data_IF_602525255939
#
_entry.id   IF_602525255939
#
_cell.length_a   1.000
_cell.length_b   1.000
_cell.length_c   1.000
_cell.angle_alpha   90.00
_cell.angle_beta   90.00
_cell.angle_gamma   90.00
#
_symmetry.space_group_name_H-M   'P 1'
#
loop_
_entity.id
_entity.type
_entity.pdbx_description
1 polymer ?
#
# COMPACT_ATOMS: atom_id res chain seq x y z
N UNK A 1 34.80 9.77 12.19
CA UNK A 1 35.33 8.84 13.73
C UNK A 1 35.10 7.24 13.20
N UNK A 2 35.70 6.87 14.05
CA UNK A 2 36.00 5.11 13.95
C UNK A 2 35.03 4.05 15.40
N UNK A 3 34.32 3.72 15.19
CA UNK A 3 33.86 2.73 15.81
C UNK A 3 34.27 1.82 16.40
N UNK A 4 34.50 1.35 17.11
CA UNK A 4 35.03 0.00 18.01
C UNK A 4 34.12 -0.58 18.64
N UNK A 5 33.97 -2.22 17.86
CA UNK A 5 32.82 -2.92 18.17
C UNK A 5 34.12 -4.23 18.75
N UNK A 6 33.65 -4.58 19.66
CA UNK A 6 34.17 -5.77 20.69
C UNK A 6 33.49 -6.60 20.50
N UNK A 7 34.28 -7.59 20.58
CA UNK A 7 33.71 -9.35 20.77
C UNK A 7 33.48 -9.84 21.73
N UNK A 8 32.86 -10.89 21.32
CA UNK A 8 31.99 -11.52 22.55
C UNK A 8 31.07 -11.45 23.50
N UNK A 9 30.48 -10.63 22.87
CA UNK A 9 29.06 -9.65 23.22
C UNK A 9 27.79 -10.04 23.02
N UNK A 10 27.49 -10.97 22.10
CA UNK A 10 26.30 -11.64 22.33
C UNK A 10 25.76 -12.41 23.37
N UNK A 11 24.06 -12.05 23.74
CA UNK A 11 24.16 -12.46 25.52
C UNK A 11 22.63 -13.10 24.44
N UNK A 12 22.16 -15.02 24.87
CA UNK A 12 21.25 -15.17 24.54
C UNK A 12 19.83 -14.48 26.07
N UNK A 13 18.44 -14.64 25.51
CA UNK A 13 17.40 -14.09 26.37
C UNK A 13 15.90 -14.44 25.65
N UNK A 14 15.17 -13.78 26.60
CA UNK A 14 13.95 -13.57 25.80
C UNK A 14 13.73 -12.14 25.32
N UNK A 15 13.53 -12.20 24.23
CA UNK A 15 13.09 -11.19 22.86
C UNK A 15 12.04 -10.72 22.01
N UNK A 16 11.05 -9.55 22.93
CA UNK A 16 10.01 -9.69 22.36
C UNK A 16 10.00 -9.00 20.90
N UNK A 17 9.64 -9.02 20.08
CA UNK A 17 10.20 -8.89 18.47
C UNK A 17 8.15 -8.01 18.54
N UNK A 18 8.34 -6.97 17.68
CA UNK A 18 7.39 -6.23 17.51
C UNK A 18 6.52 -6.43 15.88
N UNK A 19 5.18 -6.21 16.12
CA UNK A 19 4.42 -6.81 14.77
C UNK A 19 5.11 -6.37 13.56
N UNK A 20 5.09 -7.26 12.48
CA UNK A 20 5.16 -6.81 10.85
C UNK A 20 4.93 -5.88 10.40
N UNK A 21 5.61 -4.08 10.14
CA UNK A 21 4.56 -3.01 9.96
C UNK A 21 4.30 -3.47 8.08
N UNK A 22 5.35 -4.29 7.66
CA UNK A 22 5.06 -4.74 5.92
C UNK A 22 3.64 -5.53 5.91
N UNK A 23 3.71 -5.97 6.79
CA UNK A 23 2.52 -7.75 6.97
C UNK A 23 1.18 -6.59 6.87
N UNK A 24 1.09 -5.73 8.52
CA UNK A 24 0.11 -4.99 8.80
C UNK A 24 -0.78 -3.89 7.19
N UNK A 25 0.55 -3.27 6.78
CA UNK A 25 0.17 -1.95 5.75
C UNK A 25 -0.81 -3.22 4.74
N UNK A 26 -0.16 -4.31 4.11
CA UNK A 26 -1.15 -5.54 3.54
C UNK A 26 -2.59 -5.79 3.95
N UNK A 27 -2.67 -6.28 5.40
CA UNK A 27 -3.74 -6.84 6.00
C UNK A 27 -4.74 -5.63 6.35
N UNK A 28 -4.63 -4.41 6.03
CA UNK A 28 -5.50 -3.28 6.51
C UNK A 28 -5.89 -3.37 5.38
N UNK A 29 -4.64 -3.46 4.31
CA UNK A 29 -5.37 -2.87 2.64
C UNK A 29 -6.53 -3.77 2.14
N UNK A 30 -5.79 -5.08 2.09
CA UNK A 30 -6.59 -6.14 2.12
C UNK A 30 -8.04 -6.37 2.84
N UNK A 31 -7.66 -6.38 4.14
CA UNK A 31 -9.17 -6.08 4.71
C UNK A 31 -10.68 -5.03 4.14
N UNK A 32 -9.47 -3.87 4.04
CA UNK A 32 -10.70 -2.79 3.10
C UNK A 32 -10.80 -3.04 2.09
N UNK A 33 -10.42 -4.05 1.14
CA UNK A 33 -10.68 -4.39 -0.24
C UNK A 33 -11.64 -5.58 -0.19
N UNK A 34 -11.53 -6.04 1.00
CA UNK A 34 -12.72 -7.25 1.17
C UNK A 34 -14.22 -6.72 0.78
N UNK A 35 -14.25 -5.18 1.59
CA UNK A 35 -15.74 -4.72 1.34
C UNK A 35 -16.60 -5.13 2.61
N UNK A 36 -15.66 -6.16 3.47
CA UNK A 36 -16.91 -6.65 4.79
C UNK A 36 -16.50 -6.02 5.64
N UNK A 37 -16.52 -7.27 6.53
CA UNK A 37 -16.11 -6.80 8.70
C UNK A 37 -14.98 -7.63 8.67
N UNK A 38 -13.49 -7.09 8.88
CA UNK A 38 -12.70 -7.93 9.69
C UNK A 38 -11.98 -7.42 10.73
N UNK A 39 -11.46 -8.40 11.21
CA UNK A 39 -10.81 -8.14 12.47
C UNK A 39 -9.05 -8.60 13.07
N UNK A 40 -7.97 -7.75 12.50
CA UNK A 40 -6.95 -7.89 12.26
C UNK A 40 -6.39 -7.90 13.73
N UNK A 41 -5.09 -8.98 14.70
CA UNK A 41 -4.86 -9.13 16.08
C UNK A 41 -3.02 -8.11 15.66
N UNK A 42 -3.28 -8.01 16.75
CA UNK A 42 -1.42 -7.78 17.14
C UNK A 42 -0.93 -6.66 16.21
N UNK A 43 -1.67 -5.80 15.90
CA UNK A 43 -1.87 -4.35 14.91
C UNK A 43 -0.90 -3.56 16.08
N UNK A 44 0.51 -3.23 15.71
CA UNK A 44 1.19 -2.28 16.36
C UNK A 44 0.54 -0.65 15.25
N UNK A 45 -0.28 0.28 16.05
CA UNK A 45 -0.59 1.17 15.03
C UNK A 45 0.77 2.23 15.02
N UNK A 46 1.69 1.99 14.47
CA UNK A 46 2.85 3.34 14.17
C UNK A 46 2.42 4.42 13.16
N UNK A 47 2.91 5.46 13.39
CA UNK A 47 3.00 6.73 12.18
C UNK A 47 2.35 6.20 10.53
N UNK A 48 2.85 5.12 10.38
CA UNK A 48 2.81 4.70 9.02
C UNK A 48 1.55 3.75 8.93
N UNK A 49 1.00 3.08 10.02
CA UNK A 49 0.00 2.32 9.82
C UNK A 49 -0.99 3.35 10.39
N UNK A 50 -1.32 4.14 10.69
CA UNK A 50 -2.03 5.09 11.22
C UNK A 50 -2.72 5.91 9.97
N UNK A 51 -1.66 6.30 9.33
CA UNK A 51 -1.71 7.02 7.97
C UNK A 51 -2.33 5.94 6.91
N UNK A 52 -2.06 4.86 6.75
CA UNK A 52 -3.05 3.72 6.25
C UNK A 52 -4.35 3.62 6.26
N UNK A 53 -4.53 3.90 7.97
CA UNK A 53 -5.90 3.67 8.34
C UNK A 53 -6.60 4.68 8.16
N UNK A 54 -5.87 5.93 8.44
CA UNK A 54 -6.52 6.77 7.96
C UNK A 54 -6.77 7.53 6.20
N UNK A 55 -6.35 6.63 5.66
CA UNK A 55 -6.50 6.86 3.92
C UNK A 55 -7.90 5.60 3.60
N UNK A 56 -7.92 4.63 4.33
CA UNK A 56 -8.80 3.70 4.01
C UNK A 56 -9.89 4.50 4.85
N UNK A 57 -9.99 5.07 5.80
CA UNK A 57 -11.62 5.87 6.21
C UNK A 57 -11.70 7.03 5.25
N UNK A 58 -10.85 7.58 4.51
CA UNK A 58 -11.22 8.09 3.56
C UNK A 58 -11.92 8.05 2.26
N UNK A 59 -11.72 6.87 2.18
CA UNK A 59 -12.13 6.11 1.37
C UNK A 59 -13.59 5.35 1.54
N UNK A 60 -13.87 5.87 2.60
CA UNK A 60 -15.56 5.26 3.11
C UNK A 60 -15.44 3.89 4.23
N UNK A 61 -14.20 3.17 4.78
CA UNK A 61 -14.17 2.34 5.59
C UNK A 61 -15.03 2.87 7.01
N UNK A 62 -14.90 2.32 7.90
CA UNK A 62 -15.35 2.37 9.42
C UNK A 62 -14.05 2.01 10.13
N UNK A 63 -13.18 2.34 10.75
CA UNK A 63 -12.09 1.56 11.94
C UNK A 63 -12.59 1.60 13.01
N UNK A 64 -12.44 0.55 13.82
CA UNK A 64 -11.99 1.32 15.38
C UNK A 64 -10.77 0.04 15.72
N UNK A 65 -9.44 0.72 16.61
CA UNK A 65 -8.96 0.19 17.08
C UNK A 65 -8.74 -0.49 18.55
N UNK A 66 -9.19 -0.91 19.18
CA UNK A 66 -8.94 -1.24 20.79
C UNK A 66 -6.92 -1.58 21.07
N UNK A 67 -6.63 -1.08 21.73
CA UNK A 67 -5.17 -0.87 22.39
C UNK A 67 -4.76 -1.21 23.18
N UNK A 68 -5.86 -1.67 23.78
CA UNK A 68 -5.62 -3.11 24.80
C UNK A 68 -5.35 -4.26 24.25
N UNK A 69 -6.27 -4.73 23.47
CA UNK A 69 -5.88 -6.02 22.68
C UNK A 69 -5.42 -5.89 21.47
N UNK A 70 -4.92 -4.79 20.71
CA UNK A 70 -3.70 -4.30 19.87
C UNK A 70 -4.88 -5.32 18.93
N UNK A 71 -5.89 -5.08 18.68
CA UNK A 71 -6.70 -5.47 17.56
C UNK A 71 -7.62 -4.39 16.75
N UNK A 72 -7.84 -4.09 15.30
CA UNK A 72 -7.87 -3.44 14.90
C UNK A 72 -9.39 -3.91 14.39
N UNK A 73 -10.48 -3.19 14.14
CA UNK A 73 -11.87 -3.85 12.98
C UNK A 73 -12.18 -2.60 11.82
N UNK A 74 -12.44 -3.30 11.24
CA UNK A 74 -12.97 -2.59 9.80
C UNK A 74 -14.06 -2.68 9.57
N UNK A 75 -14.97 -2.30 8.89
CA UNK A 75 -16.08 -2.46 8.22
C UNK A 75 -16.14 -1.59 7.13
N UNK A 76 -15.54 -2.13 5.66
CA UNK A 76 -15.18 -1.85 4.63
C UNK A 76 -16.55 -1.58 3.77
N UNK A 77 -17.60 -1.99 3.78
CA UNK A 77 -18.56 -2.37 2.92
C UNK A 77 -18.81 -0.90 1.93
N UNK A 78 -18.65 0.03 2.55
CA UNK A 78 -18.83 1.64 1.63
C UNK A 78 -17.71 1.67 1.07
N UNK A 79 -16.58 1.30 0.95
CA UNK A 79 -15.31 1.64 0.66
C UNK A 79 -15.74 1.53 -1.51
N UNK A 80 -14.53 2.71 -1.55
CA UNK A 80 -15.02 3.85 -3.01
C UNK A 80 -15.65 4.66 -3.13
N UNK A 81 -16.20 5.29 -2.28
CA UNK A 81 -17.23 6.80 -2.23
C UNK A 81 -16.20 7.98 -2.41
N UNK A 82 -16.88 8.42 -3.55
CA UNK A 82 -16.71 9.84 -3.85
C UNK A 82 -15.59 10.23 -3.41
N UNK A 83 -14.66 11.37 -4.40
CA UNK A 83 -13.33 11.94 -4.06
C UNK A 83 -12.52 12.31 -2.50
N UNK A 84 -11.57 11.62 -2.36
CA UNK A 84 -10.78 11.56 -1.12
C UNK A 84 -9.71 12.11 -1.31
N UNK A 85 -9.64 12.88 0.23
CA UNK A 85 -8.31 13.27 0.48
C UNK A 85 -7.14 12.79 1.70
N UNK A 86 -6.11 12.26 0.98
CA UNK A 86 -5.65 11.22 1.50
C UNK A 86 -3.99 11.54 1.77
N UNK A 87 -4.10 12.03 3.38
CA UNK A 87 -2.60 12.28 3.78
C UNK A 87 -1.98 11.18 4.32
N UNK A 88 -0.78 10.47 3.14
CA UNK A 88 0.17 10.03 3.40
C UNK A 88 1.06 9.93 4.91
N UNK A 89 1.00 11.33 5.17
CA UNK A 89 2.21 11.38 6.71
C UNK A 89 3.64 11.09 5.97
N UNK A 90 4.21 10.41 5.80
CA UNK A 90 5.99 10.23 5.59
C UNK A 90 6.02 8.78 4.61
N UNK A 91 4.97 7.79 5.10
CA UNK A 91 4.31 6.56 4.20
C UNK A 91 4.90 6.22 3.17
N UNK A 92 5.62 6.12 2.28
CA UNK A 92 6.14 5.58 1.38
C UNK A 92 5.18 4.09 0.63
N UNK A 93 4.62 3.60 1.92
CA UNK A 93 3.85 2.27 1.44
C UNK A 93 2.73 2.82 1.26
N UNK A 94 2.10 3.66 2.15
CA UNK A 94 0.59 3.59 2.45
C UNK A 94 0.56 4.57 0.81
N UNK A 95 1.35 5.59 0.27
CA UNK A 95 1.15 6.21 -0.99
C UNK A 95 0.90 5.31 -2.09
N UNK A 96 2.18 4.74 -2.32
CA UNK A 96 2.60 4.07 -3.41
C UNK A 96 1.58 2.68 -3.26
N UNK A 97 0.74 1.84 -2.23
CA UNK A 97 0.27 1.06 -2.26
C UNK A 97 -1.30 1.54 -2.56
N UNK A 98 -2.00 2.57 -2.42
CA UNK A 98 -2.61 3.47 -2.80
C UNK A 98 -3.02 4.37 -3.87
N UNK A 99 -2.09 4.43 -4.81
CA UNK A 99 -2.05 5.04 -6.11
C UNK A 99 -2.96 4.25 -6.36
N UNK A 100 -2.57 2.95 -7.29
CA UNK A 100 -3.14 2.35 -7.93
C UNK A 100 -4.52 1.89 -7.30
N UNK A 101 -4.98 1.55 -6.48
CA UNK A 101 -6.09 1.51 -5.37
C UNK A 101 -7.17 1.83 -6.01
N UNK A 102 -7.06 3.28 -5.46
CA UNK A 102 -7.84 4.17 -6.08
C UNK A 102 -7.99 4.55 -7.36
N UNK A 103 -7.31 4.08 -7.89
CA UNK A 103 -7.80 4.41 -9.74
C UNK A 103 -8.42 3.04 -9.82
N UNK A 104 -8.01 2.17 -9.37
CA UNK A 104 -8.90 0.82 -9.97
C UNK A 104 -10.81 0.75 -9.10
N UNK A 105 -10.55 1.78 -7.98
CA UNK A 105 -11.83 2.12 -7.58
C UNK A 105 -12.67 3.04 -7.98
N UNK A 106 -11.72 4.05 -9.09
CA UNK A 106 -12.52 5.21 -9.81
C UNK A 106 -12.98 5.92 -8.94
N UNK A 107 -12.04 6.28 -7.71
CA UNK A 107 -12.19 7.39 -6.90
C UNK A 107 -11.12 8.46 -7.53
N UNK A 108 -11.96 9.69 -7.49
CA UNK A 108 -11.02 11.27 -7.62
C UNK A 108 -10.37 11.36 -6.63
N UNK A 109 -8.73 11.65 -6.24
CA UNK A 109 -8.39 11.42 -5.10
C UNK A 109 -6.94 12.88 -4.93
N UNK A 110 -6.90 13.57 -4.14
CA UNK A 110 -5.68 14.45 -3.81
C UNK A 110 -4.61 13.07 -2.70
N UNK A 111 -3.67 13.51 -3.15
CA UNK A 111 -2.38 12.34 -2.19
C UNK A 111 -1.79 14.13 -1.75
N UNK A 112 -1.54 13.87 -0.28
CA UNK A 112 -0.31 14.87 -0.22
C UNK A 112 0.56 14.17 1.25
N UNK A 113 1.54 14.43 1.81
CA UNK A 113 2.69 13.90 2.62
C UNK A 113 3.14 14.99 2.98
N UNK A 114 4.43 14.87 3.88
CA UNK A 114 5.40 15.22 4.65
C UNK A 114 6.65 15.09 4.50
N UNK A 115 7.51 15.66 5.09
CA UNK A 115 8.76 15.37 5.41
C UNK A 115 9.80 14.61 4.07
N UNK A 116 10.14 13.90 3.64
CA UNK A 116 11.26 13.40 2.42
C UNK A 116 9.91 12.86 1.21
N UNK A 117 8.49 12.79 1.53
CA UNK A 117 7.73 11.91 0.83
C UNK A 117 6.89 12.40 -0.15
N UNK A 118 6.95 13.80 0.08
CA UNK A 118 6.76 14.57 -1.83
C UNK A 118 7.94 14.67 -2.53
N UNK A 119 9.46 14.03 -2.24
CA UNK A 119 10.15 14.18 -3.10
C UNK A 119 10.72 13.09 -3.50
N UNK A 120 9.76 11.80 -2.95
CA UNK A 120 10.01 10.87 -3.79
C UNK A 120 8.82 10.64 -5.05
N UNK A 121 9.97 9.79 -6.19
CA UNK A 121 9.72 9.78 -7.89
C UNK A 121 8.32 8.96 -7.44
N UNK A 122 7.41 9.23 -8.22
CA UNK A 122 6.07 8.80 -8.56
C UNK A 122 6.48 8.39 -10.19
N UNK A 123 7.79 8.38 -10.99
CA UNK A 123 7.64 8.75 -12.43
C UNK A 123 6.92 7.22 -12.71
N UNK A 124 7.04 6.17 -12.16
CA UNK A 124 6.70 4.63 -12.51
C UNK A 124 5.33 5.23 -12.99
N UNK A 125 4.63 5.21 -12.13
CA UNK A 125 3.11 5.31 -11.98
C UNK A 125 2.25 6.31 -12.88
N UNK A 126 3.10 7.56 -13.10
CA UNK A 126 2.53 8.62 -14.17
C UNK A 126 3.05 8.29 -15.59
N UNK A 127 3.86 7.65 -15.62
CA UNK A 127 4.15 6.62 -17.14
C UNK A 127 3.27 5.64 -17.08
N UNK A 128 2.84 4.91 -16.42
CA UNK A 128 1.91 3.62 -17.01
C UNK A 128 0.96 4.08 -16.63
N UNK A 129 0.11 4.36 -15.29
CA UNK A 129 -1.54 4.63 -15.34
C UNK A 129 -2.00 5.33 -16.37
N UNK A 130 -1.89 6.83 -17.05
CA UNK A 130 -2.35 7.54 -17.60
C UNK A 130 -2.45 6.64 -19.23
N UNK A 131 -1.79 5.20 -19.66
CA UNK A 131 -2.01 4.35 -20.75
C UNK A 131 -3.34 3.33 -20.61
N UNK A 132 -3.77 2.92 -19.27
CA UNK A 132 -4.71 2.86 -18.74
C UNK A 132 -5.65 3.37 -18.36
N UNK A 133 -5.94 4.26 -18.65
CA UNK A 133 -7.55 5.04 -18.26
C UNK A 133 -7.49 6.22 -17.08
N UNK A 134 -6.55 6.84 -16.56
CA UNK A 134 -5.87 7.29 -15.35
C UNK A 134 -5.31 8.59 -15.49
N UNK A 135 -6.18 10.07 -15.10
CA UNK A 135 -5.69 11.09 -15.09
C UNK A 135 -4.53 11.18 -14.07
N UNK A 136 -3.42 11.26 -14.04
CA UNK A 136 -2.09 11.53 -13.08
C UNK A 136 -1.25 13.01 -12.72
N UNK A 137 -1.94 13.40 -12.37
CA UNK A 137 -1.42 15.13 -12.24
C UNK A 137 -0.67 15.42 -10.98
N UNK A 138 0.93 15.65 -11.67
CA UNK A 138 1.97 15.98 -10.24
C UNK A 138 2.77 16.41 -11.10
N UNK A 139 3.96 17.14 -9.94
CA UNK A 139 5.21 17.82 -10.41
C UNK A 139 6.68 16.83 -10.41
N UNK A 140 6.43 15.55 -10.30
CA UNK A 140 6.99 14.75 -10.01
C UNK A 140 6.80 14.26 -8.62
N UNK A 141 6.13 14.41 -7.46
CA UNK A 141 6.07 13.86 -6.38
C UNK A 141 4.28 13.98 -6.04
N UNK A 142 4.38 14.61 -4.63
CA UNK A 142 3.50 15.46 -3.88
C UNK A 142 3.21 16.86 -4.20
N UNK A 143 2.06 17.21 -3.62
CA UNK A 143 0.90 16.43 -3.88
C UNK A 143 0.22 16.04 -5.29
N UNK A 144 -0.01 14.52 -5.32
CA UNK A 144 -0.68 14.28 -6.48
C UNK A 144 -2.14 14.16 -6.62
N UNK A 145 -2.85 14.75 -7.44
CA UNK A 145 -4.22 14.03 -8.15
C UNK A 145 -4.44 13.19 -9.21
N UNK A 146 -5.68 12.29 -9.05
CA UNK A 146 -5.99 11.37 -9.53
C UNK A 146 -7.21 11.26 -9.59
N UNK A 147 -7.81 11.36 -11.20
CA UNK A 147 -8.55 10.66 -11.73
C UNK A 147 -9.29 9.84 -12.60
N UNK A 148 -10.14 9.65 -12.78
CA UNK A 148 -10.54 8.42 -13.87
C UNK A 148 -10.36 7.17 -13.21
N UNK A 149 -10.69 5.90 -14.16
CA UNK A 149 -10.60 4.48 -13.59
C UNK A 149 -9.80 3.65 -14.59
N UNK A 150 -8.90 3.15 -13.86
CA UNK A 150 -8.02 2.08 -14.31
C UNK A 150 -8.60 1.17 -15.22
N UNK A 151 -7.89 0.47 -16.13
CA UNK A 151 -8.47 -0.66 -17.05
C UNK A 151 -7.86 -1.40 -16.89
N UNK A 152 -7.88 -2.94 -17.00
CA UNK A 152 -7.36 -4.05 -17.25
C UNK A 152 -6.79 -3.98 -18.35
N UNK A 153 -5.57 -5.16 -18.24
CA UNK A 153 -4.68 -5.03 -19.42
C UNK A 153 -2.91 -5.25 -18.96
N UNK A 154 -2.18 -5.36 -19.74
CA UNK A 154 -0.68 -5.59 -19.78
C UNK A 154 0.30 -4.11 -19.36
N UNK A 155 0.77 -4.22 -18.04
CA UNK A 155 1.70 -3.21 -17.01
C UNK A 155 2.95 -3.69 -17.34
N UNK A 156 3.61 -3.03 -17.91
CA UNK A 156 4.78 -3.25 -18.39
C UNK A 156 5.91 -1.97 -17.76
N UNK A 157 7.01 -2.59 -16.32
CA UNK A 157 7.28 -1.93 -15.88
C UNK A 157 8.44 -2.36 -15.23
N UNK A 158 9.93 -1.55 -14.96
CA UNK A 158 11.02 -1.81 -14.24
C UNK A 158 10.70 -2.69 -12.79
N UNK A 159 11.29 -3.95 -12.92
CA UNK A 159 11.44 -4.27 -11.22
C UNK A 159 12.60 -4.24 -10.21
N UNK A 160 13.32 -3.12 -11.03
CA UNK A 160 14.37 -2.70 -10.36
C UNK A 160 14.07 -1.25 -9.59
N UNK A 161 13.31 -0.79 -9.69
CA UNK A 161 13.34 0.77 -8.58
C UNK A 161 12.60 0.75 -7.44
N UNK A 162 11.51 -0.11 -7.18
CA UNK A 162 11.05 -0.26 -6.27
C UNK A 162 9.63 -1.37 -5.69
N UNK A 163 9.92 -2.44 -5.31
CA UNK A 163 8.91 -3.82 -4.98
C UNK A 163 7.54 -2.91 -4.59
N UNK A 164 7.58 -1.89 -4.19
CA UNK A 164 6.16 -1.14 -3.83
C UNK A 164 5.55 -0.70 -5.31
N UNK A 165 6.19 -0.95 -5.82
CA UNK A 165 5.06 -0.33 -7.29
C UNK A 165 4.36 -1.49 -7.83
N UNK A 166 4.97 -2.90 -7.45
CA UNK A 166 4.55 -3.99 -7.96
C UNK A 166 3.43 -4.22 -6.85
N UNK A 167 3.75 -4.15 -5.63
CA UNK A 167 2.52 -4.26 -4.61
C UNK A 167 1.66 -4.03 -4.44
N UNK A 168 1.47 -2.39 -5.31
CA UNK A 168 0.15 -1.66 -5.34
C UNK A 168 -0.31 -2.13 -6.41
N UNK A 169 0.04 -2.59 -7.69
CA UNK A 169 -1.09 -3.01 -9.05
C UNK A 169 -1.20 -4.68 -8.40
N UNK A 170 -0.19 -5.08 -7.72
CA UNK A 170 -1.27 -6.63 -7.21
C UNK A 170 -2.40 -6.27 -6.27
N UNK A 171 -2.90 -5.34 -5.60
CA UNK A 171 -3.50 -4.92 -4.64
C UNK A 171 -4.75 -4.37 -5.78
N UNK A 172 -4.51 -3.69 -6.82
CA UNK A 172 -5.27 -2.88 -7.66
C UNK A 172 -6.10 -3.65 -8.40
N UNK A 173 -5.08 -4.61 -9.53
CA UNK A 173 -5.82 -5.47 -10.35
C UNK A 173 -6.70 -6.33 -10.14
N UNK A 174 -6.65 -6.98 -9.12
CA UNK A 174 -8.15 -8.31 -8.65
C UNK A 174 -9.06 -7.04 -8.84
N UNK A 175 -9.37 -5.86 -8.36
CA UNK A 175 -10.40 -5.40 -8.14
C UNK A 175 -11.37 -4.99 -9.53
N UNK A 176 -10.62 -5.12 -10.87
CA UNK A 176 -10.84 -4.71 -12.12
C UNK A 176 -11.97 -6.37 -13.03
N UNK A 177 -12.48 -5.60 -14.15
CA UNK A 177 -13.43 -6.47 -14.56
C UNK A 177 -12.65 -7.30 -15.78
N UNK A 178 -11.19 -7.38 -15.68
CA UNK A 178 -11.01 -8.11 -16.82
C UNK A 178 -9.84 -8.92 -16.05
N UNK A 179 -8.68 -9.47 -16.99
CA UNK A 179 -7.61 -9.96 -16.45
C UNK A 179 -6.45 -9.01 -16.92
N UNK A 180 -5.24 -8.82 -16.13
CA UNK A 180 -4.52 -8.36 -16.09
C UNK A 180 -3.21 -8.86 -15.89
N UNK A 181 -2.06 -8.43 -16.54
CA UNK A 181 -0.67 -9.17 -16.73
C UNK A 181 0.51 -7.54 -16.23
N UNK A 182 1.28 -7.99 -15.28
CA UNK A 182 2.41 -7.35 -14.58
C UNK A 182 3.39 -7.98 -15.14
N UNK A 183 4.14 -7.33 -16.70
CA UNK A 183 5.25 -7.71 -17.18
C UNK A 183 6.42 -6.49 -16.87
N UNK A 184 7.72 -7.59 -15.73
CA UNK A 184 8.43 -6.90 -15.00
C UNK A 184 9.62 -7.08 -16.42
N UNK A 185 10.00 -5.54 -16.77
CA UNK A 185 11.66 -5.02 -17.71
C UNK A 185 12.64 -5.01 -17.30
N UNK A 186 13.01 -5.03 -16.12
CA UNK A 186 14.17 -5.57 -15.43
C UNK A 186 14.03 -6.65 -14.00
N UNK A 187 15.20 -7.06 -13.49
CA UNK A 187 14.72 -8.20 -12.57
C UNK A 187 13.80 -7.24 -11.56
N UNK A 188 13.30 -8.10 -10.47
CA UNK A 188 12.24 -7.77 -9.46
C UNK A 188 13.87 -7.51 -8.25
N UNK A 189 13.57 -6.42 -7.46
CA UNK A 189 14.25 -6.14 -6.37
C UNK A 189 13.33 -6.58 -5.46
N UNK A 190 14.07 -6.82 -4.13
CA UNK A 190 13.16 -7.01 -2.91
C UNK A 190 12.28 -8.26 -3.27
N UNK A 191 12.45 -8.99 -3.69
CA UNK A 191 11.60 -10.34 -4.16
C UNK A 191 10.62 -10.56 -2.95
N UNK A 192 11.23 -10.49 -1.67
CA UNK A 192 10.71 -11.03 -0.51
C UNK A 192 9.04 -10.48 -0.15
N UNK A 193 9.28 -8.62 -0.26
CA UNK A 193 8.17 -8.15 -0.52
C UNK A 193 6.53 -8.52 -1.31
N UNK A 194 7.50 -8.78 -2.79
CA UNK A 194 6.60 -9.44 -3.77
C UNK A 194 5.14 -10.68 -2.97
N UNK A 195 6.49 -11.60 -2.18
CA UNK A 195 6.26 -12.60 -1.89
C UNK A 195 5.36 -12.25 -0.40
N UNK A 196 5.29 -11.78 0.19
CA UNK A 196 4.31 -11.46 1.26
C UNK A 196 3.08 -11.03 1.01
N UNK A 197 3.06 -10.25 -0.23
CA UNK A 197 1.47 -9.53 -0.86
C UNK A 197 0.83 -10.48 -1.43
N UNK A 198 1.73 -11.14 -2.78
CA UNK A 198 1.21 -12.57 -2.95
C UNK A 198 0.55 -13.55 -1.39
N UNK A 199 1.00 -13.97 -0.62
CA UNK A 199 0.61 -14.81 0.66
C UNK A 199 0.00 -14.19 1.13
N UNK A 200 -0.85 -12.81 1.47
CA UNK A 200 -1.62 -12.29 2.16
C UNK A 200 -2.82 -12.13 1.19
N UNK A 201 -2.57 -11.55 -0.07
CA UNK A 201 -3.84 -11.66 -1.18
C UNK A 201 -4.51 -12.82 -1.30
N UNK A 202 -3.73 -14.36 -0.99
CA UNK A 202 -4.08 -15.68 -0.93
C UNK A 202 -5.30 -15.75 0.21
N UNK A 203 -5.08 -15.27 1.53
CA UNK A 203 -5.45 -15.64 2.83
C UNK A 203 -6.72 -15.09 2.76
N UNK A 204 -7.30 -13.80 1.28
CA UNK A 204 -8.05 -13.26 1.34
C UNK A 204 -8.84 -13.73 -0.03
N UNK A 205 -8.37 -14.97 -0.35
CA UNK A 205 -9.16 -15.87 -1.30
C UNK A 205 -8.22 -14.96 -2.97
N UNK A 206 -7.73 -14.14 -3.11
CA UNK A 206 -6.84 -13.48 -4.50
C UNK A 206 -5.52 -14.65 -4.96
N UNK A 207 -6.06 -15.21 -5.89
CA UNK A 207 -4.89 -15.75 -6.62
C UNK A 207 -4.22 -14.95 -8.22
N UNK A 208 -2.90 -14.76 -7.99
CA UNK A 208 -2.02 -14.42 -8.75
C UNK A 208 -1.07 -15.12 -8.90
#
# INVERSE_FOLDING_TARGET
MAQVIYGNQFQGGLVRIPPSKSAAHRQVLCAALSRGKCTLSHVDMSEDIQATVAAVEALGAKVSFDEAAATLTLDAANLGRQNAAIDCRESGSTLRFLIPIVAALGVSARFVGRGRLPERPLGVYGELLPAHGVEFRSQGGLPLELSGKLKSGVYRMPGNVSSQFVTGLLFALPLLEGDSEIVLTSPLESKGYVALTLSILREYGVTA
#
